data_IF_935304445055
#
_entry.id   IF_935304445055
#
_cell.length_a   1.000
_cell.length_b   1.000
_cell.length_c   1.000
_cell.angle_alpha   90.00
_cell.angle_beta   90.00
_cell.angle_gamma   90.00
#
_symmetry.space_group_name_H-M   'P 1'
#
loop_
_entity.id
_entity.type
_entity.pdbx_description
1 polymer ?
#
# COMPACT_ATOMS: atom_id res chain seq x y z
N UNK A 1 -18.65 6.22 7.03
CA UNK A 1 -18.42 4.75 7.01
C UNK A 1 -18.94 4.55 8.50
N UNK A 2 -18.78 4.74 9.38
CA UNK A 2 -18.54 5.04 10.56
C UNK A 2 -20.35 5.03 11.17
N UNK A 3 -20.87 5.91 10.68
CA UNK A 3 -22.21 6.62 10.82
C UNK A 3 -23.33 5.41 10.24
N UNK A 4 -22.78 4.36 9.24
CA UNK A 4 -23.94 3.63 8.73
C UNK A 4 -23.86 2.57 9.64
N UNK A 5 -22.43 2.35 10.14
CA UNK A 5 -22.25 1.00 11.33
C UNK A 5 -22.95 1.64 12.69
N UNK A 6 -23.45 2.67 12.90
CA UNK A 6 -23.51 3.26 14.01
C UNK A 6 -25.17 2.69 14.10
N UNK A 7 -25.43 3.69 12.86
CA UNK A 7 -26.89 3.17 12.54
C UNK A 7 -27.52 1.47 12.61
N UNK A 8 -26.60 0.38 11.89
CA UNK A 8 -26.84 -1.15 12.12
C UNK A 8 -27.01 -1.14 13.46
N UNK A 9 -26.31 -0.95 14.45
CA UNK A 9 -26.64 -0.92 16.07
C UNK A 9 -27.82 -0.35 16.23
N UNK A 10 -28.29 0.86 16.21
CA UNK A 10 -29.05 1.56 16.63
C UNK A 10 -30.30 1.03 16.33
N UNK A 11 -30.51 0.06 14.93
CA UNK A 11 -31.61 -0.29 14.23
C UNK A 11 -31.57 -1.99 15.26
N UNK A 12 -30.56 -2.84 15.22
CA UNK A 12 -30.30 -3.69 16.03
C UNK A 12 -31.42 -3.72 17.46
N UNK A 13 -30.87 -2.38 17.71
CA UNK A 13 -31.62 -2.14 19.61
C UNK A 13 -33.01 -1.84 18.96
N UNK A 14 -33.34 -1.07 18.07
CA UNK A 14 -34.86 -0.76 17.99
C UNK A 14 -36.05 -1.93 17.45
N UNK A 15 -34.73 -3.06 16.81
CA UNK A 15 -35.79 -4.86 16.53
C UNK A 15 -36.11 -5.25 18.13
N UNK A 16 -34.64 -4.98 18.73
CA UNK A 16 -35.01 -5.91 19.95
C UNK A 16 -36.40 -5.10 21.40
N UNK A 17 -36.10 -3.95 21.00
CA UNK A 17 -37.69 -2.98 21.85
C UNK A 17 -38.20 -3.76 21.67
N UNK A 18 -38.88 -3.86 19.92
CA UNK A 18 -39.91 -4.07 19.42
C UNK A 18 -40.51 -5.36 19.23
N UNK A 19 -39.66 -6.36 19.32
CA UNK A 19 -39.64 -7.56 19.54
C UNK A 19 -39.58 -8.12 21.66
N UNK A 20 -39.71 -7.33 22.26
CA UNK A 20 -39.37 -7.41 23.62
C UNK A 20 -38.33 -8.41 23.95
N UNK A 21 -37.19 -8.62 23.17
CA UNK A 21 -36.37 -9.40 22.91
C UNK A 21 -34.63 -8.62 23.98
N UNK A 22 -34.58 -9.21 24.97
CA UNK A 22 -33.40 -8.88 25.59
C UNK A 22 -31.80 -8.04 24.98
N UNK A 23 -31.30 -6.98 25.25
CA UNK A 23 -30.34 -6.67 24.42
C UNK A 23 -29.60 -6.04 25.65
N UNK A 24 -28.21 -5.82 25.61
CA UNK A 24 -27.40 -4.91 25.94
C UNK A 24 -27.19 -3.55 25.54
N UNK A 25 -27.67 -2.40 26.71
CA UNK A 25 -27.50 -0.86 26.55
C UNK A 25 -26.49 -0.62 26.62
N UNK A 26 -25.28 -0.92 27.38
CA UNK A 26 -24.12 -0.75 27.42
C UNK A 26 -23.29 -2.16 26.14
N UNK A 27 -23.46 -0.91 24.62
CA UNK A 27 -22.90 -2.10 24.24
C UNK A 27 -21.13 -2.65 24.14
N UNK A 28 -21.05 -3.84 24.03
CA UNK A 28 -19.69 -4.65 24.62
C UNK A 28 -18.89 -5.38 23.16
N UNK A 29 -18.09 -5.31 23.13
CA UNK A 29 -17.59 -6.12 21.61
C UNK A 29 -18.09 -7.06 21.33
N UNK A 30 -18.47 -8.27 21.85
CA UNK A 30 -19.20 -8.66 21.56
C UNK A 30 -20.73 -8.53 20.89
N UNK A 31 -20.89 -7.90 21.55
CA UNK A 31 -22.44 -6.65 20.81
C UNK A 31 -22.19 -6.71 19.46
N UNK A 32 -20.82 -5.98 19.21
CA UNK A 32 -20.85 -5.46 17.63
C UNK A 32 -20.09 -6.28 17.05
N UNK A 33 -19.42 -7.74 17.42
CA UNK A 33 -19.08 -8.73 16.47
C UNK A 33 -20.46 -9.48 15.86
N UNK A 34 -21.92 -9.61 17.34
CA UNK A 34 -22.72 -9.88 16.60
C UNK A 34 -23.53 -9.64 15.32
N UNK A 35 -23.91 -8.50 15.95
CA UNK A 35 -24.75 -7.47 14.33
C UNK A 35 -23.79 -6.48 13.59
N UNK A 36 -22.98 -6.71 13.83
CA UNK A 36 -21.61 -5.94 12.70
C UNK A 36 -21.74 -7.26 11.75
N UNK A 37 -21.15 -8.16 12.14
CA UNK A 37 -20.41 -9.50 11.98
C UNK A 37 -18.95 -9.06 12.46
N UNK A 38 -17.85 -10.16 11.87
CA UNK A 38 -16.51 -10.57 12.32
C UNK A 38 -15.81 -9.32 11.58
N UNK A 39 -15.16 -8.81 11.72
CA UNK A 39 -14.01 -7.48 11.22
C UNK A 39 -13.91 -7.82 10.06
N UNK A 40 -14.63 -6.61 8.94
CA UNK A 40 -14.63 -6.28 7.23
C UNK A 40 -13.16 -5.90 7.44
N UNK A 41 -12.14 -5.07 8.05
CA UNK A 41 -10.98 -3.90 7.68
C UNK A 41 -9.87 -5.53 8.30
N UNK A 42 -8.77 -6.17 7.71
CA UNK A 42 -7.60 -6.56 8.18
C UNK A 42 -7.31 -5.99 8.46
N UNK A 43 -6.96 -4.97 9.39
CA UNK A 43 -5.70 -4.38 9.83
C UNK A 43 -4.53 -4.58 9.62
N UNK A 44 -4.15 -5.84 9.41
CA UNK A 44 -2.77 -6.48 9.63
C UNK A 44 -2.46 -7.12 8.24
N UNK A 45 -2.72 -6.35 7.32
CA UNK A 45 -1.89 -6.42 5.78
C UNK A 45 -0.60 -5.47 5.64
N UNK A 46 -0.19 -5.87 7.32
CA UNK A 46 1.63 -5.23 6.89
C UNK A 46 1.71 -6.32 6.08
N UNK A 47 2.33 -6.11 4.97
CA UNK A 47 3.56 -6.92 3.69
C UNK A 47 4.52 -6.61 4.97
N UNK A 48 4.94 -8.11 5.66
CA UNK A 48 6.63 -8.34 6.10
C UNK A 48 7.33 -7.69 4.74
N UNK A 49 8.85 -7.33 5.20
CA UNK A 49 9.90 -7.38 4.71
C UNK A 49 10.79 -8.88 4.27
N UNK A 50 9.51 -9.47 4.37
CA UNK A 50 10.46 -10.97 3.78
C UNK A 50 10.20 -10.86 2.44
N UNK A 51 9.70 -10.31 1.61
CA UNK A 51 9.50 -10.55 -0.31
C UNK A 51 10.65 -9.13 -0.31
N UNK A 52 11.19 -9.40 -1.37
CA UNK A 52 12.74 -8.26 -1.43
C UNK A 52 11.93 -7.48 -2.96
N UNK A 53 11.91 -6.41 -2.72
CA UNK A 53 11.16 -5.43 -3.91
C UNK A 53 9.73 -4.85 -3.36
N UNK A 54 9.92 -5.17 -2.28
CA UNK A 54 8.08 -4.94 -1.63
C UNK A 54 8.48 -3.80 -0.08
N UNK A 55 8.18 -2.70 -0.93
CA UNK A 55 8.15 -1.60 0.60
C UNK A 55 7.07 -0.67 1.06
N UNK A 56 6.44 -0.53 2.31
CA UNK A 56 5.43 -0.19 2.74
C UNK A 56 5.79 1.84 2.70
N UNK A 57 5.30 2.35 1.96
CA UNK A 57 5.19 4.07 1.56
C UNK A 57 4.04 4.33 2.13
N UNK A 58 3.76 5.78 2.24
CA UNK A 58 3.42 6.55 2.66
C UNK A 58 2.66 7.95 1.90
N UNK A 59 1.70 7.80 1.27
CA UNK A 59 1.11 8.55 0.23
C UNK A 59 -0.04 9.80 0.49
N UNK A 60 0.14 10.51 -0.03
CA UNK A 60 -0.98 11.63 0.19
C UNK A 60 -2.12 11.53 -0.79
N UNK A 61 -3.17 11.10 -0.69
CA UNK A 61 -4.76 10.81 -1.69
C UNK A 61 -5.03 12.35 -1.54
N UNK A 62 -6.42 12.39 -2.54
CA UNK A 62 -7.34 13.21 -2.48
C UNK A 62 -8.50 13.40 -1.29
N UNK A 63 -8.57 12.24 -0.20
CA UNK A 63 -9.08 12.01 1.01
C UNK A 63 -8.36 11.68 1.90
N UNK A 64 -7.23 11.95 1.70
CA UNK A 64 -5.90 11.72 2.90
C UNK A 64 -4.76 11.30 3.03
N UNK A 65 -3.83 10.53 3.91
CA UNK A 65 -2.84 9.79 4.14
C UNK A 65 -3.66 8.32 3.81
N UNK A 66 -2.69 7.72 2.86
CA UNK A 66 -3.02 6.09 2.49
C UNK A 66 -1.72 5.28 2.62
N UNK A 67 -1.55 4.17 2.99
CA UNK A 67 -0.66 3.57 3.05
C UNK A 67 -0.21 2.79 1.38
N UNK A 68 0.94 2.68 0.91
CA UNK A 68 1.24 2.46 -0.24
C UNK A 68 1.82 1.42 -0.16
N UNK A 69 1.93 -0.18 -1.01
CA UNK A 69 2.65 -0.74 -1.30
C UNK A 69 3.41 -0.61 -2.65
N UNK A 70 4.72 -0.31 -2.32
CA UNK A 70 5.95 0.27 -3.44
C UNK A 70 6.14 -1.33 -4.15
N UNK A 71 6.13 -2.36 -5.05
CA UNK A 71 6.43 -3.31 -5.40
C UNK A 71 7.26 -3.54 -6.92
N UNK A 72 8.68 -3.89 -7.01
CA UNK A 72 9.55 -4.03 -7.70
C UNK A 72 9.88 -5.49 -8.49
N UNK A 73 9.81 -5.30 -9.82
CA UNK A 73 10.75 -6.76 -10.22
C UNK A 73 11.68 -6.70 -10.88
N UNK A 74 12.58 -7.42 -11.34
CA UNK A 74 13.47 -7.91 -12.33
C UNK A 74 12.71 -8.89 -13.28
N UNK A 75 13.04 -8.61 -14.73
CA UNK A 75 12.94 -9.39 -15.99
C UNK A 75 14.34 -8.92 -16.64
N UNK A 76 14.86 -10.31 -17.36
CA UNK A 76 15.44 -10.22 -18.58
C UNK A 76 15.23 -9.36 -19.58
N UNK A 77 16.36 -8.28 -20.18
CA UNK A 77 15.95 -7.11 -20.95
C UNK A 77 17.03 -6.44 -21.32
N UNK A 78 16.55 -5.26 -21.44
CA UNK A 78 17.85 -4.27 -21.79
C UNK A 78 17.82 -3.05 -20.58
N UNK A 79 17.50 -3.24 -19.19
CA UNK A 79 17.73 -2.05 -18.43
C UNK A 79 16.58 -0.89 -18.74
N UNK A 80 15.48 -1.38 -19.29
CA UNK A 80 14.49 -0.05 -19.32
C UNK A 80 13.49 -0.55 -17.93
N UNK A 81 13.10 0.98 -17.25
CA UNK A 81 12.51 1.18 -16.69
C UNK A 81 11.07 1.17 -16.75
N UNK A 82 9.74 0.16 -16.13
CA UNK A 82 8.35 0.90 -16.28
C UNK A 82 7.70 0.84 -15.25
N UNK A 83 6.58 1.61 -15.29
CA UNK A 83 5.99 2.15 -13.99
C UNK A 83 4.05 1.88 -14.42
N UNK A 84 3.86 1.24 -13.44
CA UNK A 84 2.22 0.90 -13.08
C UNK A 84 1.70 1.69 -12.16
N UNK A 85 0.57 1.64 -12.12
CA UNK A 85 -0.34 2.51 -10.62
C UNK A 85 -1.08 3.44 -10.68
N UNK A 86 -0.98 4.16 -12.22
CA UNK A 86 -1.43 5.51 -12.24
C UNK A 86 -1.06 6.85 -11.35
N UNK A 87 0.44 6.12 -11.36
CA UNK A 87 1.39 7.57 -11.21
C UNK A 87 1.20 8.59 -12.06
N UNK A 88 1.28 9.86 -11.33
CA UNK A 88 1.57 11.40 -11.98
C UNK A 88 2.91 11.80 -12.40
N UNK A 89 3.16 13.22 -12.85
CA UNK A 89 4.43 13.63 -13.50
C UNK A 89 5.95 13.20 -12.15
N UNK A 90 5.17 13.75 -10.61
CA UNK A 90 6.03 14.21 -9.89
C UNK A 90 6.67 12.76 -9.44
N UNK A 91 5.65 11.81 -9.27
CA UNK A 91 6.01 10.66 -9.05
C UNK A 91 6.85 9.66 -9.70
N UNK A 92 6.52 9.68 -10.78
CA UNK A 92 7.32 9.03 -12.12
C UNK A 92 8.53 9.69 -11.99
N UNK A 93 8.62 11.12 -12.03
CA UNK A 93 10.32 11.48 -12.24
C UNK A 93 11.39 11.22 -10.72
N UNK A 94 10.71 10.81 -9.47
CA UNK A 94 11.01 10.76 -8.36
C UNK A 94 11.73 9.01 -8.43
N UNK A 95 10.88 7.91 -9.14
CA UNK A 95 11.32 6.58 -9.46
C UNK A 95 12.43 6.53 -10.54
N UNK A 96 12.64 7.41 -11.64
CA UNK A 96 13.94 7.93 -12.26
C UNK A 96 14.57 8.08 -11.71
N UNK A 97 14.74 9.17 -10.77
CA UNK A 97 15.65 9.79 -9.67
C UNK A 97 16.29 8.46 -9.23
N UNK A 98 15.67 7.55 -8.54
CA UNK A 98 15.45 6.63 -7.37
C UNK A 98 16.62 5.66 -8.40
N UNK A 99 16.39 5.09 -9.68
CA UNK A 99 17.09 4.45 -10.60
C UNK A 99 18.25 4.96 -10.26
N UNK A 100 18.71 6.32 -11.22
CA UNK A 100 19.86 6.78 -11.53
C UNK A 100 20.66 7.21 -10.48
N UNK A 101 20.55 7.68 -9.27
CA UNK A 101 20.72 6.96 -7.76
C UNK A 101 21.41 5.93 -7.51
N UNK A 102 20.58 5.11 -7.61
CA UNK A 102 21.30 3.73 -7.08
C UNK A 102 22.46 3.07 -8.16
N UNK A 103 22.04 3.63 -9.70
CA UNK A 103 23.33 3.26 -10.50
C UNK A 103 24.36 4.45 -10.30
N UNK A 104 24.65 5.61 -10.13
CA UNK A 104 25.58 6.07 -9.44
C UNK A 104 26.59 5.62 -8.38
N UNK A 105 25.86 4.93 -7.43
CA UNK A 105 26.52 4.35 -6.56
C UNK A 105 26.29 2.68 -6.32
N UNK A 106 26.15 2.33 -7.38
CA UNK A 106 26.10 1.26 -7.45
C UNK A 106 27.12 -0.15 -6.18
N UNK A 107 28.28 0.39 -6.68
CA UNK A 107 29.31 -0.30 -6.01
C UNK A 107 29.38 0.25 -4.05
N UNK A 108 28.70 1.14 -4.06
CA UNK A 108 28.49 1.27 -2.00
C UNK A 108 27.28 0.53 -1.60
N UNK A 109 26.35 0.36 -2.28
CA UNK A 109 25.38 -0.75 -2.34
C UNK A 109 25.87 -2.09 -2.60
N UNK A 110 27.20 -2.38 -3.11
CA UNK A 110 27.57 -4.00 -3.48
C UNK A 110 26.82 -4.30 -4.78
N UNK A 111 26.21 -3.75 -5.69
CA UNK A 111 25.36 -4.01 -6.65
C UNK A 111 26.38 -4.28 -7.85
N UNK A 112 26.58 -5.05 -8.81
CA UNK A 112 27.50 -5.67 -9.73
C UNK A 112 26.67 -4.42 -10.96
N UNK A 113 27.67 -3.07 -11.51
CA UNK A 113 26.82 -2.08 -12.32
C UNK A 113 26.26 -3.37 -13.44
N UNK A 114 26.79 -4.22 -14.31
CA UNK A 114 26.50 -5.46 -14.93
C UNK A 114 24.39 -5.64 -15.08
N UNK A 115 23.75 -5.48 -14.14
CA UNK A 115 23.06 -5.81 -14.10
C UNK A 115 21.92 -4.71 -14.77
N UNK A 116 22.23 -3.27 -14.31
CA UNK A 116 21.07 -2.50 -14.84
C UNK A 116 21.06 -2.57 -16.78
N UNK A 117 22.13 -3.11 -17.16
CA UNK A 117 21.98 -3.31 -18.54
C UNK A 117 20.99 -4.75 -18.76
N UNK A 118 21.18 -5.67 -18.49
CA UNK A 118 20.83 -6.68 -17.97
C UNK A 118 19.24 -7.30 -18.07
N UNK A 119 18.81 -6.43 -17.27
CA UNK A 119 17.95 -6.44 -16.60
C UNK A 119 16.93 -5.08 -16.56
N UNK A 120 15.86 -5.58 -17.16
CA UNK A 120 14.38 -4.46 -17.35
C UNK A 120 13.83 -4.54 -15.81
N UNK A 121 13.55 -3.41 -15.42
CA UNK A 121 13.11 -2.46 -13.84
C UNK A 121 11.46 -2.29 -14.07
N UNK A 122 10.54 -3.29 -12.93
CA UNK A 122 9.16 -3.07 -12.99
C UNK A 122 8.93 -2.32 -12.00
N UNK A 123 8.26 -1.03 -11.49
CA UNK A 123 7.35 -1.10 -10.50
C UNK A 123 6.52 -0.94 -10.84
N UNK A 124 5.67 -1.48 -9.77
CA UNK A 124 4.04 -1.28 -9.33
C UNK A 124 3.45 -0.69 -8.32
N UNK A 125 2.68 0.14 -8.12
CA UNK A 125 2.03 0.92 -7.10
C UNK A 125 0.89 0.57 -6.93
N UNK A 126 0.06 -0.29 -6.73
CA UNK A 126 -0.86 -0.93 -6.59
C UNK A 126 -2.35 0.58 -6.08
N UNK A 127 -3.57 -0.12 -6.46
CA UNK A 127 -4.54 0.79 -6.50
C UNK A 127 -4.72 1.61 -8.26
N UNK A 128 -4.58 1.05 -9.08
CA UNK A 128 -4.08 1.67 -9.91
C UNK A 128 -5.89 2.47 -11.11
N UNK A 129 -6.42 2.52 -10.14
CA UNK A 129 -7.98 3.36 -10.40
C UNK A 129 -7.29 4.70 -9.21
N UNK A 130 -6.92 5.08 -8.60
CA UNK A 130 -6.90 5.92 -7.49
C UNK A 130 -5.36 6.99 -8.20
N UNK A 131 -5.60 7.78 -8.14
CA UNK A 131 -4.43 8.86 -8.91
C UNK A 131 -3.38 9.26 -7.82
N UNK A 132 -2.16 9.23 -7.98
CA UNK A 132 -1.28 9.46 -7.22
C UNK A 132 -0.02 9.84 -7.51
N UNK A 133 0.50 11.34 -6.98
CA UNK A 133 1.58 12.17 -7.00
C UNK A 133 2.05 12.23 -6.14
N UNK A 134 3.48 13.02 -6.54
CA UNK A 134 4.28 13.64 -5.37
C UNK A 134 5.31 13.18 -4.65
N UNK A 135 6.72 14.16 -4.23
CA UNK A 135 7.81 13.29 -4.52
C UNK A 135 7.98 12.60 -3.23
N UNK A 136 6.69 12.45 -2.63
CA UNK A 136 6.84 11.67 -0.95
C UNK A 136 7.53 9.97 -1.01
N UNK A 137 7.39 9.72 -1.80
CA UNK A 137 7.38 8.12 -2.31
C UNK A 137 8.83 7.86 -2.83
N UNK A 138 9.78 8.91 -3.13
CA UNK A 138 10.98 8.86 -3.72
C UNK A 138 12.05 7.83 -2.90
N UNK A 139 11.99 7.99 -1.36
CA UNK A 139 12.37 6.89 -0.67
C UNK A 139 12.27 5.50 -0.71
N UNK A 140 10.98 4.94 -0.77
CA UNK A 140 10.03 3.96 -0.45
C UNK A 140 10.72 3.14 -1.94
N UNK A 141 11.00 3.93 -3.10
CA UNK A 141 10.94 3.45 -4.18
C UNK A 141 12.62 2.90 -4.48
N UNK A 142 13.60 3.82 -3.88
CA UNK A 142 14.80 3.44 -4.24
C UNK A 142 15.29 2.04 -2.98
N UNK A 143 14.42 2.00 -1.55
CA UNK A 143 14.47 1.39 -0.98
C UNK A 143 13.96 -0.33 -1.69
N UNK A 144 12.86 0.30 -2.41
CA UNK A 144 12.45 -1.02 -3.05
C UNK A 144 13.31 -1.61 -4.26
N UNK A 145 13.66 -1.03 -4.66
CA UNK A 145 14.54 -1.31 -6.02
C UNK A 145 16.39 -1.96 -5.52
N UNK A 146 16.29 -1.48 -4.58
CA UNK A 146 17.48 -1.80 -3.75
C UNK A 146 17.44 -2.86 -3.22
N UNK A 147 16.67 -3.29 -2.57
CA UNK A 147 16.31 -4.74 -1.83
C UNK A 147 15.98 -5.65 -2.73
N UNK A 148 15.58 -4.90 -4.11
CA UNK A 148 15.49 -6.54 -5.28
C UNK A 148 17.23 -6.27 -6.10
N UNK A 149 17.92 -5.57 -6.20
CA UNK A 149 19.25 -5.59 -6.37
C UNK A 149 20.03 -6.23 -5.60
N UNK A 150 20.04 -6.05 -4.45
CA UNK A 150 20.93 -7.15 -3.28
C UNK A 150 19.96 -8.02 -2.76
#
# INVERSE_FOLDING_TARGET
GLEKQIAKMVRHAAKNIAMEEEYNIKVTNDDIIEVLGGPKLERDKYENNDVAGVVTGLAWTSVGGDILFIESILSKGKGNLTITGNLGKVMRESATIAMEYIKANAEEFGINPEVFEKYNVHIHVPEGATPKDGPSAGVTMLTSLVSLFT
#
